data_IF_108955440047
#
_entry.id   IF_108955440047
#
_cell.length_a   1.000
_cell.length_b   1.000
_cell.length_c   1.000
_cell.angle_alpha   90.00
_cell.angle_beta   90.00
_cell.angle_gamma   90.00
#
_symmetry.space_group_name_H-M   'P 1'
#
loop_
_entity.id
_entity.type
_entity.pdbx_description
1 polymer ?
#
# COMPACT_ATOMS: atom_id res chain seq x y z
N UNK A 1 57.98 -26.48 -21.60
CA UNK A 1 57.11 -26.29 -20.54
C UNK A 1 55.83 -25.91 -21.20
N UNK A 2 54.61 -26.91 -21.11
CA UNK A 2 53.32 -26.20 -21.15
C UNK A 2 52.93 -26.52 -20.65
N UNK A 3 52.17 -24.98 -20.47
CA UNK A 3 50.77 -24.91 -19.36
C UNK A 3 50.21 -24.59 -19.51
N UNK A 4 48.82 -24.92 -20.25
CA UNK A 4 47.34 -24.60 -20.41
C UNK A 4 46.66 -23.59 -19.06
N UNK A 5 46.13 -22.93 -19.93
CA UNK A 5 45.23 -21.91 -19.44
C UNK A 5 43.22 -22.97 -19.70
N UNK A 6 42.96 -22.87 -18.25
CA UNK A 6 41.72 -23.97 -18.11
C UNK A 6 40.69 -22.85 -18.28
N UNK A 7 39.96 -22.54 -19.11
CA UNK A 7 38.69 -21.69 -19.11
C UNK A 7 37.11 -22.06 -18.03
N UNK A 8 37.02 -21.57 -17.23
CA UNK A 8 35.93 -21.72 -16.30
C UNK A 8 34.69 -21.38 -16.94
N UNK A 9 33.63 -22.21 -17.27
CA UNK A 9 32.17 -21.92 -17.27
C UNK A 9 31.10 -21.74 -16.08
N UNK A 10 30.55 -20.82 -16.13
CA UNK A 10 29.20 -20.89 -15.08
C UNK A 10 28.50 -21.89 -15.37
N UNK A 11 28.12 -22.39 -14.04
CA UNK A 11 26.78 -23.82 -13.89
C UNK A 11 25.82 -23.10 -14.08
N UNK A 12 24.64 -23.98 -15.00
CA UNK A 12 23.39 -23.22 -15.11
C UNK A 12 22.76 -23.50 -13.44
N UNK A 13 21.76 -22.91 -12.97
CA UNK A 13 21.25 -23.47 -12.08
C UNK A 13 19.68 -23.70 -12.31
N UNK A 14 19.72 -24.63 -11.42
CA UNK A 14 17.96 -25.38 -11.82
C UNK A 14 16.74 -24.93 -12.12
N UNK A 15 16.42 -24.75 -13.19
CA UNK A 15 15.08 -24.11 -13.08
C UNK A 15 13.73 -24.33 -12.62
N UNK A 16 12.96 -23.12 -12.13
CA UNK A 16 11.80 -23.13 -10.96
C UNK A 16 10.91 -24.08 -11.75
N UNK A 17 9.38 -24.32 -11.48
CA UNK A 17 8.41 -25.22 -12.02
C UNK A 17 7.65 -24.41 -13.02
N UNK A 18 7.06 -25.17 -14.12
CA UNK A 18 6.53 -24.29 -15.46
C UNK A 18 5.35 -23.68 -15.07
N UNK A 19 4.61 -22.86 -15.55
CA UNK A 19 3.36 -22.27 -15.31
C UNK A 19 2.36 -23.71 -15.36
N UNK A 20 2.47 -24.55 -16.03
CA UNK A 20 1.63 -25.77 -16.02
C UNK A 20 1.82 -26.57 -15.23
N UNK A 21 2.42 -26.77 -14.11
CA UNK A 21 2.61 -26.89 -12.31
C UNK A 21 1.98 -26.25 -11.32
N UNK A 22 1.17 -24.87 -11.57
CA UNK A 22 1.14 -24.22 -11.20
C UNK A 22 -0.54 -24.19 -11.17
N UNK A 23 -1.10 -24.60 -12.56
CA UNK A 23 -1.93 -24.67 -13.27
C UNK A 23 -2.82 -26.47 -12.60
N UNK A 24 -1.65 -27.22 -12.15
CA UNK A 24 -2.56 -28.73 -11.78
C UNK A 24 -2.62 -28.38 -10.68
N UNK A 25 -1.66 -27.63 -10.01
CA UNK A 25 -2.53 -27.56 -8.52
C UNK A 25 -3.56 -26.52 -8.40
N UNK A 26 -4.34 -26.15 -8.90
CA UNK A 26 -5.20 -25.72 -8.89
C UNK A 26 -6.45 -26.34 -9.09
N UNK A 27 -6.15 -27.43 -9.83
CA UNK A 27 -7.41 -28.32 -10.40
C UNK A 27 -7.39 -29.86 -9.19
N UNK A 28 -6.49 -29.78 -8.24
CA UNK A 28 -6.30 -31.10 -7.24
C UNK A 28 -6.93 -30.47 -6.13
N UNK A 29 -6.96 -28.88 -6.01
CA UNK A 29 -8.03 -28.28 -4.63
C UNK A 29 -9.25 -28.43 -4.16
N UNK A 30 -10.18 -28.64 -5.40
CA UNK A 30 -11.02 -28.44 -5.46
C UNK A 30 -11.85 -30.07 -4.91
N UNK A 31 -11.49 -30.71 -4.58
CA UNK A 31 -11.67 -32.02 -3.78
C UNK A 31 -12.46 -31.95 -2.41
N UNK A 32 -11.97 -31.04 -1.89
CA UNK A 32 -12.23 -30.89 -0.18
C UNK A 32 -11.95 -29.15 0.14
N UNK A 33 -13.02 -28.33 -0.84
CA UNK A 33 -13.22 -27.37 0.17
C UNK A 33 -14.32 -27.27 1.39
N UNK A 34 -13.47 -26.53 2.31
CA UNK A 34 -13.75 -26.66 3.67
C UNK A 34 -15.72 -26.05 3.27
N UNK A 35 -17.16 -27.19 3.95
CA UNK A 35 -17.96 -26.52 3.84
C UNK A 35 -18.38 -25.28 4.86
N UNK A 36 -17.47 -24.86 5.01
CA UNK A 36 -17.77 -23.07 6.25
C UNK A 36 -16.20 -22.60 5.51
N UNK A 37 -17.07 -21.20 5.06
CA UNK A 37 -15.57 -19.89 5.18
C UNK A 37 -15.17 -20.12 6.25
N UNK A 38 -13.57 -20.03 6.13
CA UNK A 38 -12.91 -20.02 7.60
C UNK A 38 -12.83 -18.18 7.92
N UNK A 39 -12.66 -17.36 6.81
CA UNK A 39 -13.31 -16.39 7.34
C UNK A 39 -14.28 -15.83 7.71
N UNK A 40 -15.46 -16.37 7.41
CA UNK A 40 -17.12 -16.03 7.70
C UNK A 40 -16.90 -16.43 8.98
N UNK A 41 -16.37 -17.80 9.35
CA UNK A 41 -16.31 -18.61 10.95
C UNK A 41 -15.64 -17.69 11.62
N UNK A 42 -14.27 -17.33 11.92
CA UNK A 42 -14.01 -16.18 12.11
C UNK A 42 -14.26 -15.03 12.71
N UNK A 43 -14.94 -14.66 11.42
CA UNK A 43 -16.01 -13.46 12.15
C UNK A 43 -17.49 -13.42 12.67
N UNK A 44 -17.80 -14.82 12.61
CA UNK A 44 -19.66 -15.00 12.75
C UNK A 44 -19.91 -15.14 14.15
N UNK A 45 -18.94 -15.62 14.75
CA UNK A 45 -18.63 -15.75 16.47
C UNK A 45 -19.06 -14.54 17.53
N UNK A 46 -18.88 -13.60 17.09
CA UNK A 46 -18.87 -12.75 18.37
C UNK A 46 -19.62 -11.45 18.35
N UNK A 47 -20.63 -11.56 18.81
CA UNK A 47 -21.47 -10.20 19.13
C UNK A 47 -20.57 -8.99 19.53
N UNK A 48 -21.40 -7.86 19.37
CA UNK A 48 -20.48 -6.84 20.00
C UNK A 48 -19.87 -6.24 21.10
N UNK A 49 -18.44 -6.64 20.99
CA UNK A 49 -17.79 -6.55 22.21
C UNK A 49 -17.27 -7.99 22.71
N UNK A 50 -17.03 -8.94 22.06
CA UNK A 50 -16.39 -10.38 22.55
C UNK A 50 -14.65 -9.60 22.42
N UNK A 51 -14.42 -10.32 23.70
CA UNK A 51 -13.01 -9.74 24.04
C UNK A 51 -11.61 -10.08 24.12
N UNK A 52 -11.60 -11.58 23.35
CA UNK A 52 -10.77 -12.22 23.38
C UNK A 52 -10.37 -12.49 22.03
N UNK A 53 -9.01 -12.62 21.84
CA UNK A 53 -8.23 -12.63 21.06
C UNK A 53 -8.69 -14.16 20.64
N UNK A 54 -8.91 -14.60 19.19
CA UNK A 54 -9.03 -15.78 18.81
C UNK A 54 -8.40 -16.58 17.74
N UNK A 55 -7.62 -18.02 18.00
CA UNK A 55 -6.79 -18.28 17.00
C UNK A 55 -7.36 -18.98 15.48
N UNK A 56 -6.97 -18.28 14.52
CA UNK A 56 -7.65 -19.48 13.85
C UNK A 56 -6.17 -19.73 12.54
N UNK A 57 -6.13 -20.07 11.11
CA UNK A 57 -5.53 -20.59 10.63
C UNK A 57 -5.77 -20.43 9.02
N UNK A 58 -5.66 -19.70 8.56
CA UNK A 58 -5.77 -19.18 6.85
C UNK A 58 -5.07 -19.84 5.44
N UNK A 59 -5.59 -19.91 4.99
CA UNK A 59 -3.99 -20.88 3.48
C UNK A 59 -3.08 -21.34 4.62
N UNK A 60 -2.90 -21.89 5.13
CA UNK A 60 -1.83 -22.60 5.90
C UNK A 60 -1.19 -21.66 7.22
N UNK A 61 -1.72 -20.16 7.14
CA UNK A 61 -1.00 -19.36 7.89
C UNK A 61 -1.67 -19.04 9.26
N UNK A 62 -1.19 -18.72 10.24
CA UNK A 62 -1.48 -18.53 11.38
C UNK A 62 -1.93 -17.12 11.76
N UNK A 63 -3.47 -16.71 12.34
CA UNK A 63 -3.96 -15.64 12.59
C UNK A 63 -4.61 -15.45 13.23
N UNK A 64 -5.03 -14.23 14.52
CA UNK A 64 -5.84 -14.41 16.01
C UNK A 64 -6.87 -13.15 14.57
N UNK A 65 -8.27 -13.46 15.27
CA UNK A 65 -9.19 -12.56 15.04
C UNK A 65 -9.30 -11.69 16.01
N UNK A 66 -9.84 -10.11 16.25
CA UNK A 66 -9.63 -9.42 17.55
C UNK A 66 -10.65 -8.32 16.71
N UNK A 67 -11.75 -8.08 17.98
CA UNK A 67 -12.74 -6.82 17.11
C UNK A 67 -12.44 -5.49 18.61
N UNK A 68 -11.78 -4.01 18.25
CA UNK A 68 -11.42 -3.15 18.38
C UNK A 68 -12.93 -1.93 18.74
N UNK A 69 -13.82 -2.56 17.89
CA UNK A 69 -15.21 -1.76 18.16
C UNK A 69 -15.43 -0.79 17.50
N UNK A 70 -14.98 -1.01 15.77
CA UNK A 70 -15.09 -0.58 14.77
C UNK A 70 -16.05 -0.43 13.92
N UNK A 71 -17.43 0.39 13.68
CA UNK A 71 -18.61 -0.04 12.79
C UNK A 71 -18.28 -0.84 11.60
N UNK A 72 -17.22 -0.18 10.74
CA UNK A 72 -16.96 -0.73 9.95
C UNK A 72 -16.38 -1.98 9.52
N UNK A 73 -16.08 -2.54 10.56
CA UNK A 73 -15.43 -4.31 10.26
C UNK A 73 -14.25 -4.34 11.77
N UNK A 74 -13.49 -5.77 11.44
CA UNK A 74 -13.00 -6.36 12.97
C UNK A 74 -11.93 -6.66 12.19
N UNK A 75 -10.79 -6.91 12.88
CA UNK A 75 -9.27 -7.70 12.40
C UNK A 75 -9.22 -9.14 12.30
N UNK A 76 -8.46 -9.38 10.77
CA UNK A 76 -7.80 -10.56 11.08
C UNK A 76 -6.08 -9.79 11.28
N UNK A 77 -5.60 -10.55 12.54
CA UNK A 77 -4.16 -10.04 12.28
C UNK A 77 -3.07 -11.36 12.31
N UNK A 78 -1.96 -11.43 11.54
CA UNK A 78 -0.90 -12.44 10.91
C UNK A 78 0.29 -11.75 11.57
N UNK A 79 0.88 -12.12 12.79
CA UNK A 79 1.77 -11.58 13.45
C UNK A 79 3.56 -11.74 12.20
N UNK A 80 3.26 -13.16 11.63
CA UNK A 80 4.46 -12.92 10.46
C UNK A 80 3.51 -13.55 9.56
N UNK A 81 2.64 -13.51 8.69
CA UNK A 81 2.60 -13.99 7.63
C UNK A 81 3.95 -13.96 6.77
N UNK A 82 3.81 -15.10 5.44
CA UNK A 82 5.03 -15.51 4.93
C UNK A 82 4.45 -15.90 3.60
N UNK A 83 4.47 -15.10 2.57
CA UNK A 83 3.44 -15.65 0.87
C UNK A 83 5.22 -16.19 0.54
N UNK A 84 6.06 -15.56 0.44
CA UNK A 84 6.98 -15.62 -0.39
C UNK A 84 8.79 -16.31 -0.22
N UNK A 85 8.70 -16.38 1.28
CA UNK A 85 9.88 -16.39 2.76
C UNK A 85 10.57 -15.03 3.04
N UNK A 86 9.11 -14.46 3.16
CA UNK A 86 9.92 -12.69 3.85
C UNK A 86 8.38 -12.44 5.20
N UNK A 87 8.82 -13.23 6.06
CA UNK A 87 7.78 -13.42 6.93
C UNK A 87 7.88 -11.97 7.45
N UNK A 88 6.15 -11.43 7.67
CA UNK A 88 6.11 -10.01 8.41
C UNK A 88 4.64 -9.69 8.48
N UNK A 89 4.53 -9.08 9.25
CA UNK A 89 3.30 -8.60 9.89
C UNK A 89 2.15 -7.95 9.61
N UNK A 90 0.83 -8.75 9.18
CA UNK A 90 -0.02 -7.99 9.01
C UNK A 90 -1.57 -7.63 9.46
N UNK A 91 -2.16 -6.78 9.15
CA UNK A 91 -3.27 -6.46 9.64
C UNK A 91 -4.26 -6.35 8.22
N UNK A 92 -5.53 -7.33 8.88
CA UNK A 92 -6.54 -7.34 7.49
C UNK A 92 -8.03 -7.09 8.01
N UNK A 93 -8.40 -5.77 7.81
CA UNK A 93 -9.31 -5.17 8.25
C UNK A 93 -10.78 -5.76 7.86
N UNK A 94 -11.05 -6.84 8.39
CA UNK A 94 -12.24 -7.20 7.45
C UNK A 94 -13.79 -6.62 7.85
N UNK A 95 -14.64 -6.18 6.53
CA UNK A 95 -15.78 -5.75 7.01
C UNK A 95 -17.08 -6.65 7.67
N UNK A 96 -17.96 -5.69 8.33
CA UNK A 96 -18.74 -6.36 9.23
C UNK A 96 -19.30 -7.53 9.24
N UNK A 97 -19.71 -7.12 7.94
CA UNK A 97 -20.84 -7.80 7.29
C UNK A 97 -20.45 -9.01 6.46
N UNK A 98 -19.06 -9.43 6.63
CA UNK A 98 -18.55 -10.59 6.08
C UNK A 98 -18.99 -11.83 6.58
N UNK A 99 -19.63 -12.03 8.10
CA UNK A 99 -20.08 -13.41 8.14
C UNK A 99 -21.45 -13.85 7.56
N UNK A 100 -22.00 -12.84 7.40
CA UNK A 100 -23.15 -12.87 6.85
C UNK A 100 -24.02 -12.63 5.18
N UNK A 101 -22.83 -12.00 4.62
CA UNK A 101 -22.85 -11.41 2.88
C UNK A 101 -22.35 -12.31 2.31
N UNK A 102 -22.64 -12.96 1.39
CA UNK A 102 -22.23 -13.08 0.10
C UNK A 102 -21.39 -12.40 -0.57
N UNK A 103 -21.44 -11.33 -0.23
CA UNK A 103 -20.91 -9.90 -0.96
C UNK A 103 -19.41 -10.55 -1.38
N UNK A 104 -18.50 -9.52 -2.30
CA UNK A 104 -17.09 -9.58 -3.00
C UNK A 104 -16.39 -7.51 -2.42
N UNK A 105 -15.44 -7.78 -1.80
CA UNK A 105 -15.23 -6.58 -1.39
C UNK A 105 -14.19 -5.78 -1.97
N UNK A 106 -14.27 -4.41 -2.10
CA UNK A 106 -12.90 -3.33 -2.82
C UNK A 106 -11.77 -3.92 -1.36
N UNK A 107 -10.27 -3.45 -1.99
CA UNK A 107 -9.74 -3.88 -1.18
C UNK A 107 -8.83 -2.66 -1.56
N UNK A 108 -8.21 -2.11 0.13
CA UNK A 108 -7.12 -1.01 0.24
C UNK A 108 -6.07 -1.40 0.74
N UNK A 109 -4.85 -1.92 0.12
CA UNK A 109 -3.58 -2.04 1.04
C UNK A 109 -2.83 -0.49 1.08
N UNK A 110 -2.97 -0.17 2.41
CA UNK A 110 -2.40 0.36 3.33
C UNK A 110 -0.35 0.23 3.53
N UNK A 111 0.15 0.85 3.45
CA UNK A 111 1.50 0.54 4.18
C UNK A 111 1.37 1.38 5.58
N UNK A 112 2.66 1.11 6.10
CA UNK A 112 3.09 1.53 7.50
C UNK A 112 2.06 0.94 8.52
N UNK A 113 1.75 -0.48 8.04
CA UNK A 113 0.85 -1.30 9.65
C UNK A 113 0.16 -0.88 10.68
N UNK A 114 0.61 -0.47 11.28
CA UNK A 114 -0.22 -0.21 13.13
C UNK A 114 -0.72 0.89 12.58
N UNK A 115 0.61 2.02 11.90
CA UNK A 115 -0.01 2.93 12.07
C UNK A 115 -1.08 3.58 11.58
N UNK A 116 -1.84 2.49 10.00
CA UNK A 116 -2.84 2.58 9.71
C UNK A 116 -4.03 2.62 11.01
N UNK A 117 -3.92 1.92 12.07
CA UNK A 117 -4.89 1.77 12.54
C UNK A 117 -5.03 1.99 13.89
N UNK A 118 -3.78 1.69 14.75
CA UNK A 118 -3.09 1.78 15.77
C UNK A 118 -2.13 2.71 16.13
N UNK A 119 -2.66 3.45 17.48
CA UNK A 119 -1.90 4.48 17.64
C UNK A 119 -0.28 3.93 18.13
N UNK A 120 0.61 4.33 17.41
CA UNK A 120 1.91 3.84 17.96
C UNK A 120 3.46 4.60 17.26
N UNK A 121 4.61 4.01 17.11
CA UNK A 121 5.34 4.45 16.65
C UNK A 121 6.04 5.72 16.74
N UNK A 122 7.17 6.44 16.26
CA UNK A 122 7.39 7.27 17.10
C UNK A 122 6.59 8.72 17.39
N UNK A 123 5.54 8.76 16.56
CA UNK A 123 4.72 9.99 17.16
C UNK A 123 3.19 9.47 18.09
N UNK A 124 3.27 8.44 18.00
CA UNK A 124 2.11 8.14 19.08
C UNK A 124 0.52 8.14 18.58
N UNK A 125 0.66 8.15 16.78
CA UNK A 125 -0.49 8.35 16.41
C UNK A 125 -0.75 7.12 15.43
N UNK A 126 -1.90 7.51 14.63
CA UNK A 126 -2.18 6.49 13.76
C UNK A 126 -3.30 7.50 12.18
N UNK A 127 -3.42 6.90 11.05
CA UNK A 127 -4.17 7.35 10.40
C UNK A 127 -5.67 7.37 10.66
N UNK A 128 -5.89 6.77 11.97
CA UNK A 128 -7.17 6.52 12.18
C UNK A 128 -8.47 5.92 11.07
N UNK A 129 -7.97 4.67 9.99
CA UNK A 129 -8.58 4.30 9.22
C UNK A 129 -9.79 3.68 9.53
N UNK A 130 -9.59 3.02 10.63
CA UNK A 130 -11.27 1.91 11.02
C UNK A 130 -12.28 3.11 11.53
N UNK A 131 -11.57 3.79 12.00
CA UNK A 131 -12.91 5.46 12.37
C UNK A 131 -13.22 6.00 11.80
N UNK A 132 -12.37 6.54 10.84
CA UNK A 132 -12.55 7.16 9.52
C UNK A 132 -14.07 5.88 8.75
N UNK A 133 -13.35 5.30 8.52
CA UNK A 133 -14.40 4.30 7.12
C UNK A 133 -15.56 3.59 7.86
N UNK A 134 -15.43 3.88 9.19
CA UNK A 134 -16.78 3.65 10.39
C UNK A 134 -17.82 4.63 9.95
N UNK A 135 -17.10 5.66 10.29
CA UNK A 135 -17.94 6.86 10.16
C UNK A 135 -18.40 6.77 8.62
N UNK A 136 -17.52 7.00 7.54
CA UNK A 136 -18.17 7.08 6.24
C UNK A 136 -19.18 6.57 5.77
N UNK A 137 -19.15 5.14 6.39
CA UNK A 137 -19.70 3.93 6.02
C UNK A 137 -21.41 3.97 6.74
N UNK A 138 -21.30 5.03 8.24
CA UNK A 138 -22.35 5.23 8.62
C UNK A 138 -23.23 5.83 7.95
N UNK A 139 -22.46 7.12 6.88
CA UNK A 139 -23.22 7.68 6.30
C UNK A 139 -23.73 7.53 4.82
N UNK A 140 -23.35 6.41 4.57
CA UNK A 140 -23.31 5.64 3.17
C UNK A 140 -22.61 6.14 1.83
N UNK A 141 -21.59 7.12 2.40
CA UNK A 141 -20.10 7.88 1.83
C UNK A 141 -19.51 6.19 1.30
N UNK A 142 -19.12 5.77 1.46
CA UNK A 142 -18.34 4.78 1.20
C UNK A 142 -18.76 3.50 1.20
N UNK A 143 -18.96 2.27 0.38
CA UNK A 143 -19.07 1.29 0.24
C UNK A 143 -18.48 0.22 1.33
N UNK A 144 -18.11 -0.82 2.11
CA UNK A 144 -17.88 -1.83 2.79
C UNK A 144 -16.93 -2.15 2.04
N UNK A 145 -15.36 -2.33 2.92
CA UNK A 145 -13.91 -2.08 1.98
C UNK A 145 -13.07 -2.98 2.89
N UNK A 146 -12.73 -3.64 2.55
CA UNK A 146 -11.16 -4.54 2.90
C UNK A 146 -9.96 -3.85 2.57
N UNK A 147 -9.16 -4.05 4.29
CA UNK A 147 -8.20 -2.73 4.29
C UNK A 147 -7.15 -3.95 4.44
N UNK A 148 -5.64 -3.92 4.23
CA UNK A 148 -4.88 -4.87 4.18
C UNK A 148 -3.72 -4.08 4.69
N UNK A 149 -3.25 -3.79 5.83
CA UNK A 149 -2.43 -2.96 6.57
C UNK A 149 -0.79 -3.81 6.72
N UNK A 150 -0.07 -3.63 5.61
CA UNK A 150 1.46 -4.32 5.38
C UNK A 150 2.80 -3.17 6.29
N UNK A 151 2.91 -4.39 7.22
CA UNK A 151 4.03 -3.72 8.15
C UNK A 151 5.54 -3.83 7.16
N UNK A 152 6.30 -2.70 7.52
CA UNK A 152 7.80 -2.71 6.43
C UNK A 152 8.59 -3.62 7.38
N UNK A 153 9.59 -4.33 7.28
CA UNK A 153 10.98 -4.66 8.06
C UNK A 153 11.85 -3.93 8.13
N UNK A 154 12.03 -2.95 7.01
CA UNK A 154 13.02 -2.14 6.80
C UNK A 154 12.53 -1.20 6.05
N UNK A 155 11.62 -0.13 6.62
CA UNK A 155 10.35 1.06 6.25
C UNK A 155 11.23 1.94 5.13
N UNK A 156 12.80 2.47 5.32
CA UNK A 156 13.59 3.47 4.60
C UNK A 156 14.05 2.62 3.67
N UNK A 157 14.36 1.46 3.29
CA UNK A 157 14.90 0.53 2.41
C UNK A 157 13.96 -0.31 1.53
N UNK A 158 12.69 -0.71 1.99
CA UNK A 158 11.28 -0.99 1.72
C UNK A 158 10.61 0.39 0.60
N UNK A 159 10.40 1.47 0.84
CA UNK A 159 9.78 2.31 0.41
C UNK A 159 10.48 3.26 -0.26
N UNK A 160 11.55 3.39 -0.21
CA UNK A 160 12.40 3.84 -1.34
C UNK A 160 13.71 3.49 -2.10
N UNK A 161 13.83 4.34 -3.52
CA UNK A 161 14.13 3.73 -4.55
C UNK A 161 15.83 4.38 -4.55
N UNK A 162 16.43 5.30 -3.73
CA UNK A 162 17.63 6.40 -3.82
C UNK A 162 17.88 6.63 -2.69
N UNK A 163 18.91 7.25 -2.29
CA UNK A 163 19.25 7.02 -0.75
C UNK A 163 19.04 8.80 -0.91
N UNK A 164 18.17 9.05 0.45
CA UNK A 164 17.61 9.81 1.07
C UNK A 164 18.40 10.73 2.18
N UNK A 165 19.67 9.80 2.91
CA UNK A 165 20.47 9.83 3.69
C UNK A 165 21.56 9.00 3.80
N UNK A 166 22.89 9.81 3.99
CA UNK A 166 24.15 8.79 4.23
C UNK A 166 24.24 7.20 5.02
N UNK A 167 23.15 7.50 6.05
CA UNK A 167 23.24 6.23 6.61
C UNK A 167 22.37 5.05 6.91
N UNK A 168 21.09 5.93 6.05
CA UNK A 168 19.75 5.42 5.92
C UNK A 168 19.54 4.03 4.82
N UNK A 169 19.02 3.12 4.96
CA UNK A 169 19.09 1.37 4.10
C UNK A 169 18.13 2.65 3.13
N UNK A 170 17.97 2.15 2.07
CA UNK A 170 17.61 2.23 0.32
C UNK A 170 17.53 1.32 -0.08
N UNK A 171 16.60 1.26 -1.71
CA UNK A 171 16.59 0.41 -3.00
C UNK A 171 16.03 -1.14 -2.93
N UNK A 172 15.41 -1.16 -1.70
CA UNK A 172 14.25 -2.53 -1.74
C UNK A 172 12.70 -2.03 -2.14
N UNK A 173 12.46 -0.95 -2.91
CA UNK A 173 11.24 -0.24 -3.18
C UNK A 173 10.55 -1.39 -4.65
N UNK A 174 11.64 -1.77 -5.49
CA UNK A 174 10.87 -2.74 -6.44
C UNK A 174 11.03 -4.03 -6.20
N UNK A 175 11.75 -4.59 -5.07
CA UNK A 175 11.46 -6.18 -4.48
C UNK A 175 10.31 -5.88 -3.77
N UNK A 176 9.84 -4.81 -2.78
CA UNK A 176 8.88 -5.04 -1.76
C UNK A 176 7.50 -4.77 -2.63
N UNK A 177 7.42 -4.04 -3.90
CA UNK A 177 6.74 -3.87 -5.20
C UNK A 177 5.88 -5.21 -5.19
N UNK A 178 6.98 -5.89 -6.25
CA UNK A 178 7.14 -7.18 -6.46
C UNK A 178 6.20 -8.39 -5.28
N UNK A 179 6.67 -8.12 -3.92
CA UNK A 179 6.62 -9.37 -2.61
C UNK A 179 4.74 -8.85 -2.60
N UNK A 180 4.53 -7.48 -2.79
CA UNK A 180 3.12 -7.13 -2.39
C UNK A 180 2.05 -7.29 -3.40
N UNK A 181 2.56 -7.07 -4.95
CA UNK A 181 1.57 -7.53 -6.05
C UNK A 181 1.93 -9.01 -6.64
N UNK A 182 2.74 -9.98 -6.33
CA UNK A 182 3.20 -11.22 -6.59
C UNK A 182 3.06 -11.98 -5.74
N UNK A 183 3.00 -11.80 -4.17
CA UNK A 183 2.58 -12.77 -2.95
C UNK A 183 1.48 -12.06 -1.91
N UNK A 184 1.34 -11.31 -1.54
CA UNK A 184 0.71 -10.41 -0.68
C UNK A 184 -0.82 -10.51 -1.29
N UNK A 185 -0.65 -9.96 -2.34
CA UNK A 185 -2.07 -9.60 -3.16
C UNK A 185 -2.87 -10.99 -3.53
N UNK A 186 -2.15 -12.24 -4.28
CA UNK A 186 -2.96 -13.24 -4.39
C UNK A 186 -3.15 -14.03 -2.84
N UNK A 187 -2.16 -14.02 -2.32
CA UNK A 187 -2.99 -14.66 -1.18
C UNK A 187 -4.61 -14.24 -0.71
N UNK A 188 -4.64 -12.70 -0.28
CA UNK A 188 -5.56 -12.28 -0.43
C UNK A 188 -6.74 -12.38 -1.31
N UNK A 189 -6.57 -12.37 -2.65
CA UNK A 189 -8.03 -12.72 -3.04
C UNK A 189 -8.10 -14.37 -2.88
N UNK A 190 -7.27 -14.78 -3.09
CA UNK A 190 -7.10 -16.38 -2.85
C UNK A 190 -8.30 -16.70 -1.69
N UNK A 191 -8.01 -16.00 -0.36
CA UNK A 191 -8.36 -16.72 0.89
C UNK A 191 -9.73 -15.60 1.29
N UNK A 192 -10.00 -14.37 0.96
CA UNK A 192 -10.67 -13.30 1.35
C UNK A 192 -12.02 -13.35 0.15
N UNK A 193 -12.88 -12.88 0.22
CA UNK A 193 -13.85 -12.75 -1.12
C UNK A 193 -13.74 -11.31 -1.51
N UNK A 194 -12.16 -11.15 -1.52
CA UNK A 194 -12.26 -9.81 -2.76
C UNK A 194 -13.13 -9.51 -4.06
N UNK A 195 -12.77 -8.17 -4.76
CA UNK A 195 -12.88 -8.56 -6.00
C UNK A 195 -11.42 -7.66 -6.66
N UNK A 196 -10.78 -8.88 -7.28
CA UNK A 196 -9.51 -8.91 -7.39
C UNK A 196 -8.82 -8.48 -8.70
N UNK A 197 -9.93 -7.18 -9.49
CA UNK A 197 -9.65 -6.36 -10.53
C UNK A 197 -8.73 -5.11 -9.97
N UNK A 198 -7.93 -4.51 -10.81
CA UNK A 198 -7.34 -3.02 -10.66
C UNK A 198 -8.30 -2.22 -10.10
N UNK A 199 -9.00 -2.28 -11.44
CA UNK A 199 -10.80 -0.75 -10.27
C UNK A 199 -10.60 -0.83 -9.32
N UNK A 200 -10.67 -2.04 -8.42
CA UNK A 200 -11.53 -2.57 -7.17
C UNK A 200 -10.32 -2.27 -6.38
N UNK A 201 -9.01 -2.43 -6.39
CA UNK A 201 -7.60 -2.55 -5.63
C UNK A 201 -7.22 -1.43 -6.12
N UNK A 202 -6.60 -0.65 -4.45
CA UNK A 202 -6.60 0.36 -3.81
C UNK A 202 -5.01 0.44 -3.40
N UNK A 203 -3.96 0.96 -4.07
CA UNK A 203 -2.54 1.14 -2.36
C UNK A 203 -2.61 2.42 -1.43
N UNK A 204 -2.22 2.85 -0.78
CA UNK A 204 -2.13 3.95 0.42
C UNK A 204 -1.05 3.88 0.99
N UNK A 205 -0.62 4.98 1.14
CA UNK A 205 0.94 5.32 2.53
C UNK A 205 0.74 7.08 2.36
N UNK A 206 1.66 7.22 3.51
CA UNK A 206 2.50 8.84 3.71
C UNK A 206 3.60 8.79 3.57
N UNK A 207 4.57 10.23 3.55
CA UNK A 207 5.48 10.09 3.54
C UNK A 207 6.56 9.40 2.17
N UNK A 208 7.58 8.15 2.69
CA UNK A 208 7.92 7.50 2.07
C UNK A 208 7.12 6.28 1.70
N UNK A 209 6.01 5.85 2.15
CA UNK A 209 4.80 4.96 1.64
C UNK A 209 4.12 6.00 0.54
N UNK A 210 3.61 7.54 1.01
CA UNK A 210 3.14 7.78 -0.59
C UNK A 210 3.84 8.06 -1.56
N UNK A 211 5.05 7.76 -1.72
CA UNK A 211 5.96 7.46 -2.64
C UNK A 211 6.33 6.22 -3.21
N UNK A 212 6.36 5.34 -2.39
CA UNK A 212 6.22 3.92 -2.13
C UNK A 212 4.84 3.21 -3.22
N UNK A 213 3.24 4.15 -2.60
CA UNK A 213 2.02 3.82 -3.29
C UNK A 213 1.88 4.15 -4.68
N UNK A 214 2.59 5.34 -4.96
CA UNK A 214 2.32 5.79 -6.10
C UNK A 214 3.52 4.80 -6.94
N UNK A 215 4.68 4.48 -6.79
CA UNK A 215 5.45 3.85 -7.61
C UNK A 215 5.06 2.30 -7.84
N UNK A 216 4.44 1.69 -6.69
CA UNK A 216 3.80 0.37 -6.45
C UNK A 216 2.43 0.25 -7.66
N UNK A 217 1.58 1.21 -7.40
CA UNK A 217 0.91 1.07 -8.73
C UNK A 217 1.10 1.50 -9.60
N UNK A 218 2.08 2.13 -9.74
CA UNK A 218 2.76 2.50 -11.33
C UNK A 218 3.12 1.72 -12.15
N UNK A 219 4.31 0.83 -11.22
CA UNK A 219 4.79 -0.44 -12.02
C UNK A 219 4.20 -1.61 -11.24
N UNK A 220 2.85 -1.79 -10.74
CA UNK A 220 2.07 -2.83 -11.05
C UNK A 220 0.69 -2.36 -11.47
N UNK A 221 0.16 -2.08 -12.72
CA UNK A 221 -1.25 -0.95 -12.48
C UNK A 221 -2.08 -2.23 -13.22
N UNK A 222 -1.56 -3.51 -13.56
CA UNK A 222 -2.71 -4.49 -13.34
C UNK A 222 -3.04 -5.24 -12.47
N UNK A 223 -2.77 -4.85 -11.25
CA UNK A 223 -2.65 -5.24 -9.48
C UNK A 223 -3.17 -4.25 -8.92
N UNK A 224 -3.04 -2.74 -9.27
CA UNK A 224 -3.44 -1.70 -8.65
C UNK A 224 -4.14 -0.76 -9.62
N UNK A 225 -5.20 -0.78 -9.52
CA UNK A 225 -6.19 0.72 -10.01
C UNK A 225 -6.21 2.40 -10.22
N UNK A 226 -5.42 2.11 -8.41
CA UNK A 226 -5.32 3.43 -7.74
C UNK A 226 -4.34 3.84 -6.90
N UNK A 227 -3.59 5.02 -6.35
CA UNK A 227 -2.66 5.19 -5.06
C UNK A 227 -3.10 6.50 -4.78
N UNK A 228 -3.09 6.24 -3.39
CA UNK A 228 -3.45 7.10 -2.67
C UNK A 228 -2.17 7.67 -1.78
N UNK A 229 -1.33 8.74 -2.48
CA UNK A 229 -0.35 9.05 -1.85
C UNK A 229 0.09 10.52 -1.39
N UNK A 230 0.07 10.32 0.44
CA UNK A 230 -0.40 11.47 1.27
C UNK A 230 1.24 12.37 1.76
N UNK A 231 1.30 13.29 1.72
CA UNK A 231 2.80 14.09 1.38
C UNK A 231 3.99 13.27 0.98
N UNK A 232 4.13 12.85 -0.37
CA UNK A 232 4.60 11.98 -0.68
C UNK A 232 6.18 12.50 -0.96
N UNK A 233 6.87 11.23 -0.27
CA UNK A 233 8.37 11.67 -0.35
C UNK A 233 9.31 12.22 -1.70
N UNK A 234 8.49 12.66 -2.73
CA UNK A 234 9.30 12.87 -4.13
C UNK A 234 10.39 13.14 -4.07
N UNK A 235 11.60 14.15 -3.69
CA UNK A 235 12.36 14.72 -3.29
C UNK A 235 13.29 13.58 -2.88
N UNK A 236 12.90 12.46 -2.42
CA UNK A 236 14.19 11.64 -2.31
C UNK A 236 15.03 10.80 -3.29
N UNK A 237 15.97 10.92 -3.11
CA UNK A 237 16.90 10.99 -4.44
C UNK A 237 17.46 12.57 -4.97
N UNK A 238 16.88 13.50 -4.68
CA UNK A 238 17.03 14.65 -5.29
C UNK A 238 17.42 15.54 -4.51
N UNK A 239 16.83 16.36 -3.53
CA UNK A 239 16.87 17.17 -2.62
C UNK A 239 17.36 16.32 -1.23
N UNK A 240 18.38 17.97 -1.02
CA UNK A 240 18.85 18.20 0.74
C UNK A 240 17.90 17.79 1.67
N UNK A 241 18.17 17.58 2.71
CA UNK A 241 17.27 17.01 3.96
C UNK A 241 17.54 18.94 4.66
N UNK A 242 19.28 19.63 4.79
CA UNK A 242 19.91 19.79 5.31
C UNK A 242 18.90 21.58 5.02
N UNK A 243 18.47 22.02 6.30
CA UNK A 243 17.58 23.39 6.46
C UNK A 243 18.37 24.33 5.80
N UNK A 244 17.05 25.38 5.26
CA UNK A 244 17.42 26.43 4.41
C UNK A 244 18.32 26.08 2.99
N UNK A 245 18.81 24.92 2.54
CA UNK A 245 18.82 24.31 1.49
C UNK A 245 17.41 24.59 0.64
N UNK A 246 18.17 25.43 -0.92
CA UNK A 246 16.54 24.98 -1.41
C UNK A 246 16.52 23.71 -2.05
N UNK A 247 15.33 23.40 -2.55
CA UNK A 247 15.35 22.36 -3.73
C UNK A 247 16.40 22.32 -4.94
N UNK A 248 16.47 20.71 -5.09
CA UNK A 248 17.92 20.86 -5.87
C UNK A 248 16.57 21.17 -7.72
N UNK A 249 17.63 21.69 -8.23
CA UNK A 249 17.12 21.99 -9.80
C UNK A 249 17.51 20.86 -10.58
N UNK A 250 17.49 19.56 -10.46
CA UNK A 250 17.47 18.09 -10.63
C UNK A 250 16.23 18.03 -11.07
N UNK A 251 15.82 17.61 -12.35
CA UNK A 251 14.37 17.06 -12.93
C UNK A 251 13.98 15.75 -12.26
N UNK A 252 12.58 15.75 -12.01
CA UNK A 252 11.65 14.48 -11.37
C UNK A 252 11.44 13.67 -12.48
N UNK A 253 11.24 14.16 -13.18
CA UNK A 253 11.04 13.41 -14.59
C UNK A 253 12.26 12.24 -15.05
N UNK A 254 13.12 13.16 -15.24
CA UNK A 254 14.64 12.09 -15.01
C UNK A 254 15.21 11.53 -13.88
N UNK A 255 14.62 11.51 -12.79
CA UNK A 255 14.53 10.58 -11.36
C UNK A 255 14.63 9.60 -11.86
N UNK A 256 15.51 8.82 -10.72
CA UNK A 256 14.90 7.40 -10.56
C UNK A 256 13.68 6.86 -10.14
N UNK A 257 12.88 7.58 -9.55
CA UNK A 257 11.26 7.77 -9.28
C UNK A 257 10.47 7.69 -10.96
N UNK A 258 10.75 8.64 -11.55
CA UNK A 258 9.76 8.37 -13.21
C UNK A 258 10.10 8.19 -14.27
N UNK A 259 11.35 8.18 -14.03
CA UNK A 259 12.37 7.96 -16.02
C UNK A 259 12.12 6.12 -16.33
N UNK A 260 11.97 5.43 -14.79
CA UNK A 260 11.59 3.41 -15.26
C UNK A 260 9.93 3.79 -15.31
N UNK A 261 9.35 4.53 -15.50
CA UNK A 261 7.74 4.57 -15.09
C UNK A 261 7.03 5.15 -16.31
N UNK A 262 7.78 5.93 -17.33
CA UNK A 262 7.51 7.18 -17.79
C UNK A 262 6.44 6.73 -19.15
N UNK A 263 7.18 5.61 -19.26
CA UNK A 263 6.10 4.70 -20.84
C UNK A 263 5.09 3.64 -19.85
N UNK A 264 4.87 3.43 -18.41
CA UNK A 264 3.42 3.31 -17.96
C UNK A 264 2.29 4.53 -17.86
N UNK A 265 3.23 5.57 -17.17
CA UNK A 265 2.14 6.74 -17.11
C UNK A 265 1.82 7.09 -17.88
N UNK A 266 2.18 7.15 -19.19
CA UNK A 266 1.68 7.45 -20.70
C UNK A 266 0.21 6.08 -21.55
N UNK A 267 0.74 5.10 -20.69
CA UNK A 267 0.33 4.14 -21.51
C UNK A 267 -1.94 4.64 -20.13
N UNK A 268 -2.57 5.19 -21.10
CA UNK A 268 -3.81 5.52 -20.90
C UNK A 268 -4.60 4.65 -20.28
N UNK A 269 -4.64 3.20 -21.10
CA UNK A 269 -5.24 1.87 -20.79
C UNK A 269 -5.37 1.35 -19.54
N UNK A 270 -3.93 1.52 -18.79
CA UNK A 270 -3.03 0.31 -17.82
C UNK A 270 -3.53 1.03 -16.63
N UNK A 271 -2.66 2.69 -16.95
CA UNK A 271 -1.68 3.52 -15.81
C UNK A 271 -3.17 4.10 -14.59
N UNK A 272 -2.62 4.06 -13.72
CA UNK A 272 -3.64 4.43 -12.24
C UNK A 272 -3.71 5.63 -11.82
N UNK A 273 -4.96 5.67 -11.61
CA UNK A 273 -5.83 6.36 -11.01
C UNK A 273 -4.81 7.55 -9.68
N UNK A 274 -4.68 8.90 -9.41
CA UNK A 274 -3.35 9.05 -8.88
C UNK A 274 -4.63 10.15 -7.53
N UNK A 275 -4.16 9.97 -6.54
CA UNK A 275 -4.58 10.90 -5.52
C UNK A 275 -3.26 11.84 -4.69
N UNK A 276 -3.10 12.55 -4.88
CA UNK A 276 -1.16 13.35 -4.30
C UNK A 276 -1.79 14.89 -3.29
N UNK A 277 -1.63 14.50 -2.37
CA UNK A 277 -2.00 15.56 -1.23
C UNK A 277 -0.79 15.67 -0.58
N UNK A 278 -0.52 17.27 -0.35
CA UNK A 278 0.30 17.51 0.86
C UNK A 278 -0.19 18.64 2.10
N UNK A 279 0.04 19.17 2.91
CA UNK A 279 0.04 20.25 3.52
C UNK A 279 1.29 21.35 3.60
N UNK A 280 0.50 22.65 4.02
CA UNK A 280 1.27 24.02 3.98
C UNK A 280 1.83 24.56 5.05
N UNK A 281 0.96 23.95 6.59
CA UNK A 281 1.98 23.83 8.29
C UNK A 281 3.60 24.19 7.87
N UNK A 282 4.01 24.65 8.43
CA UNK A 282 5.34 24.74 8.39
C UNK A 282 5.92 25.06 10.23
N UNK A 283 5.13 25.30 10.73
CA UNK A 283 5.40 25.27 12.18
C UNK A 283 5.14 24.11 12.88
N UNK A 284 5.68 23.62 14.00
CA UNK A 284 6.06 22.28 14.86
C UNK A 284 7.36 21.15 14.45
N UNK A 285 8.15 22.11 14.05
CA UNK A 285 9.68 21.48 13.98
C UNK A 285 9.85 20.98 12.59
N UNK A 286 10.88 20.07 12.69
CA UNK A 286 11.71 19.81 11.53
C UNK A 286 11.09 19.26 10.63
N UNK A 287 9.98 18.63 10.79
CA UNK A 287 8.81 17.81 9.95
C UNK A 287 8.03 18.58 8.74
N UNK A 288 7.41 19.68 9.40
CA UNK A 288 6.91 20.79 8.72
C UNK A 288 7.46 21.84 8.01
N UNK A 289 8.63 21.85 9.11
CA UNK A 289 9.43 23.48 8.40
C UNK A 289 10.02 22.32 7.43
N UNK A 290 10.89 21.68 6.89
CA UNK A 290 11.49 21.30 5.71
C UNK A 290 11.00 19.63 4.84
N UNK A 291 10.56 18.85 5.90
CA UNK A 291 9.85 17.52 4.69
C UNK A 291 8.63 17.57 4.39
N UNK A 292 7.87 18.59 4.72
CA UNK A 292 6.57 18.73 4.29
C UNK A 292 6.85 19.99 3.15
N UNK A 293 7.64 20.96 3.32
CA UNK A 293 8.10 22.05 2.36
C UNK A 293 8.72 21.22 1.29
N UNK A 294 9.55 19.90 1.31
CA UNK A 294 10.33 19.29 -0.40
C UNK A 294 8.97 18.77 -0.65
N UNK A 295 8.08 17.47 -0.05
CA UNK A 295 6.92 17.03 -0.39
C UNK A 295 6.02 17.92 -1.28
N UNK A 296 5.41 19.25 -0.63
CA UNK A 296 4.84 20.25 -1.33
C UNK A 296 5.46 20.51 -2.41
N UNK A 297 6.78 20.92 -2.72
CA UNK A 297 7.20 21.35 -4.00
C UNK A 297 7.42 20.30 -4.84
N UNK A 298 8.05 19.09 -4.77
CA UNK A 298 7.80 17.68 -5.57
C UNK A 298 6.73 17.07 -6.08
N UNK A 299 5.54 17.43 -4.77
CA UNK A 299 3.85 17.36 -5.10
C UNK A 299 3.74 18.14 -6.10
N UNK A 300 4.02 19.05 -6.04
CA UNK A 300 3.83 19.88 -7.14
C UNK A 300 4.43 20.17 -8.82
N UNK A 301 5.38 19.69 -8.67
CA UNK A 301 6.29 19.43 -9.91
C UNK A 301 5.95 17.95 -10.37
N UNK A 302 5.11 16.91 -9.67
CA UNK A 302 4.82 15.64 -10.04
C UNK A 302 3.44 15.99 -10.62
N UNK A 303 2.42 16.65 -10.30
CA UNK A 303 0.93 17.06 -10.58
C UNK A 303 1.54 17.81 -12.06
N UNK A 304 2.51 19.05 -12.10
CA UNK A 304 2.71 19.77 -13.30
C UNK A 304 2.96 18.25 -14.50
N UNK A 305 4.05 17.73 -14.12
CA UNK A 305 4.35 16.75 -14.93
C UNK A 305 3.34 15.42 -15.27
N UNK A 306 2.95 15.24 -14.52
CA UNK A 306 1.51 14.33 -14.83
C UNK A 306 0.14 15.17 -16.00
N UNK A 307 -0.17 16.26 -15.60
CA UNK A 307 -1.24 16.59 -16.26
C UNK A 307 -0.31 17.34 -17.42
N UNK A 308 1.09 17.95 -17.96
CA UNK A 308 1.28 18.31 -19.27
C UNK A 308 1.78 17.61 -19.74
N UNK A 309 2.47 16.55 -19.53
CA UNK A 309 3.39 15.31 -20.48
C UNK A 309 2.81 14.51 -20.10
N UNK A 310 2.21 13.86 -19.42
CA UNK A 310 1.23 12.46 -19.28
C UNK A 310 -0.18 12.28 -20.00
N UNK A 311 -0.98 14.00 -19.68
CA UNK A 311 -1.81 14.50 -19.65
C UNK A 311 -3.05 13.22 -19.22
N UNK A 312 -2.52 13.38 -17.81
CA UNK A 312 -3.51 13.03 -16.57
C UNK A 312 -4.80 13.71 -16.55
N UNK A 313 -6.06 13.88 -16.56
CA UNK A 313 -7.30 14.16 -16.54
C UNK A 313 -7.83 14.74 -14.67
N UNK A 314 -9.24 15.06 -14.67
CA UNK A 314 -9.65 14.99 -13.17
C UNK A 314 -10.44 13.99 -13.33
N UNK A 315 -10.51 12.69 -13.86
CA UNK A 315 -11.55 11.44 -13.37
C UNK A 315 -10.17 10.63 -12.95
N UNK A 316 -8.53 10.79 -13.43
CA UNK A 316 -7.31 9.99 -12.62
C UNK A 316 -6.61 10.73 -12.00
N UNK A 317 -6.77 11.76 -12.06
CA UNK A 317 -5.84 12.74 -11.09
C UNK A 317 -6.69 14.06 -10.27
N UNK A 318 -6.66 13.51 -8.72
CA UNK A 318 -7.17 14.34 -7.77
C UNK A 318 -5.37 14.67 -7.15
N UNK A 319 -6.31 16.32 -6.74
CA UNK A 319 -5.05 16.68 -5.60
C UNK A 319 -5.49 17.28 -4.92
N UNK A 320 -4.83 17.43 -3.69
CA UNK A 320 -5.36 18.47 -2.29
C UNK A 320 -4.38 18.90 -1.46
N UNK A 321 -4.57 20.41 -1.54
CA UNK A 321 -3.59 21.14 -0.85
C UNK A 321 -4.19 21.20 0.55
N UNK A 322 -3.89 20.82 1.55
CA UNK A 322 -4.70 20.98 2.75
C UNK A 322 -3.73 22.45 3.26
N UNK A 323 -4.07 23.60 3.65
CA UNK A 323 -3.21 24.65 4.40
C UNK A 323 -3.18 24.89 5.63
N UNK A 324 -3.68 24.06 6.61
CA UNK A 324 -3.78 23.55 7.94
C UNK A 324 -2.90 22.17 8.07
N UNK A 325 -2.72 21.73 7.43
CA UNK A 325 -2.45 20.03 7.18
C UNK A 325 -0.71 20.42 7.60
N UNK A 326 -0.08 19.18 8.43
CA UNK A 326 1.62 19.26 8.65
C UNK A 326 2.05 18.05 7.63
N UNK A 327 3.59 17.35 8.39
CA UNK A 327 3.61 16.12 7.86
C UNK A 327 3.47 15.41 9.02
N UNK A 328 2.41 15.18 9.74
CA UNK A 328 2.27 14.35 10.62
C UNK A 328 0.63 13.32 10.41
N UNK A 329 0.62 12.35 11.13
CA UNK A 329 -0.32 11.27 11.04
C UNK A 329 -2.09 11.58 11.70
N UNK A 330 -2.41 12.97 12.00
CA UNK A 330 -3.67 13.81 11.85
C UNK A 330 -3.65 14.69 10.85
N UNK A 331 -3.06 15.39 10.43
CA UNK A 331 -3.39 15.50 8.70
C UNK A 331 -3.28 14.92 7.38
N UNK A 332 -2.85 13.56 7.49
CA UNK A 332 -3.05 11.80 7.22
C UNK A 332 -4.46 11.65 6.99
N UNK A 333 -4.44 11.37 8.55
CA UNK A 333 -5.80 10.82 8.92
C UNK A 333 -6.98 11.50 8.35
N UNK A 334 -7.18 12.94 8.37
CA UNK A 334 -8.28 13.99 8.15
C UNK A 334 -8.53 13.93 6.36
N UNK A 335 -6.56 13.41 5.76
CA UNK A 335 -7.00 13.91 4.34
C UNK A 335 -7.12 12.46 3.45
N UNK A 336 -6.87 11.52 4.39
CA UNK A 336 -7.61 10.33 4.05
C UNK A 336 -9.36 10.39 3.96
N UNK A 337 -9.93 10.44 4.39
CA UNK A 337 -11.33 10.48 4.73
C UNK A 337 -11.89 11.69 3.65
N UNK A 338 -11.03 12.42 2.42
CA UNK A 338 -11.13 12.74 1.57
C UNK A 338 -11.18 11.86 0.50
N UNK A 339 -10.33 11.42 0.30
CA UNK A 339 -9.26 10.08 -0.81
C UNK A 339 -10.69 9.29 -0.80
N UNK A 340 -11.08 8.45 0.92
CA UNK A 340 -12.32 7.94 1.13
C UNK A 340 -12.78 7.52 0.03
N UNK A 341 -13.98 8.97 0.53
CA UNK A 341 -15.13 9.62 -0.03
C UNK A 341 -14.99 9.62 -1.13
N UNK A 342 -14.50 9.91 -1.63
CA UNK A 342 -14.17 10.65 -3.57
C UNK A 342 -13.80 8.78 -4.14
N UNK A 343 -13.02 7.81 -3.47
CA UNK A 343 -12.43 6.62 -4.32
C UNK A 343 -13.00 5.26 -3.77
N UNK A 344 -13.87 5.48 -2.60
CA UNK A 344 -14.26 4.16 -1.99
C UNK A 344 -15.95 3.92 -2.13
N UNK A 345 -16.17 5.61 -2.47
CA UNK A 345 -17.85 5.71 -2.68
C UNK A 345 -18.41 4.14 -3.40
N UNK A 346 -19.89 4.29 -2.88
CA UNK A 346 -20.77 3.17 -4.31
C UNK A 346 -20.78 3.19 -5.26
N UNK A 347 -20.48 2.15 -6.02
CA UNK A 347 -20.86 2.55 -8.08
C UNK A 347 -22.25 3.25 -8.05
N UNK A 348 -22.13 3.86 -8.96
CA UNK A 348 -23.47 4.46 -9.12
C UNK A 348 -24.30 3.78 -9.68
#
# INVERSE_FOLDING_TARGET
MRHSVESHHPRRLPGGPTLAALALAAHLVAACAPTVDPVAEATADLGPGSPAPHPFTLGGQRAWFHDEGHGAGVFHTYDAFDACGVPRKLHVFVPRDYGESGARYRVLYALDGDTTFFPGGAAGKSWRVAETLSALLAEGAVEPTLVVAIHPLEREREYTHASWAPTRAWGGLGAHAAEIADCIKPFVDLHYRTRPGADDTLIMGSSHGGLAAFWIATRHPESFGAAISMSPSYWVGLDSLVPFLPPSSASLRRSALVAPVEGLLADRARRPRLWIDWGERRDGGFHNETIERLAAHRGAEMVELLERDFAYGEEELEVVVDPLGGHDEDAWAWRFGLAARRWLAPAR
#
